data_IF_234682253276
#
_entry.id   IF_234682253276
#
_cell.length_a   1.000
_cell.length_b   1.000
_cell.length_c   1.000
_cell.angle_alpha   90.00
_cell.angle_beta   90.00
_cell.angle_gamma   90.00
#
_symmetry.space_group_name_H-M   'P 1'
#
loop_
_entity.id
_entity.type
_entity.pdbx_description
1 polymer ?
#
# COMPACT_ATOMS: atom_id res chain seq x y z
N UNK A 1 42.20 5.96 61.43
CA UNK A 1 41.85 4.76 60.22
C UNK A 1 41.06 5.74 59.56
N UNK A 2 41.20 5.56 58.40
CA UNK A 2 40.41 6.10 56.83
C UNK A 2 39.76 4.92 56.66
N UNK A 3 38.64 5.01 56.08
CA UNK A 3 37.60 3.79 55.94
C UNK A 3 37.66 4.24 54.16
N UNK A 4 38.02 3.29 53.53
CA UNK A 4 38.21 3.15 52.20
C UNK A 4 36.24 2.90 51.48
N UNK A 5 36.14 3.75 50.91
CA UNK A 5 34.43 3.34 50.18
C UNK A 5 34.72 3.20 49.11
N UNK A 6 34.57 1.80 48.29
CA UNK A 6 34.65 0.85 46.94
C UNK A 6 33.17 1.45 46.43
N UNK A 7 33.48 2.17 45.57
CA UNK A 7 32.50 2.76 44.48
C UNK A 7 32.18 1.71 43.61
N UNK A 8 31.00 1.03 43.58
CA UNK A 8 30.77 0.04 42.65
C UNK A 8 30.03 0.58 41.45
N UNK A 9 30.84 0.68 40.40
CA UNK A 9 30.61 1.17 38.48
C UNK A 9 29.37 0.44 37.92
N UNK A 10 28.23 0.79 37.74
CA UNK A 10 27.33 0.24 37.76
C UNK A 10 27.70 -0.02 35.92
N UNK A 11 27.56 -1.15 35.52
CA UNK A 11 27.74 -1.15 33.94
C UNK A 11 26.27 -0.38 33.58
N UNK A 12 26.41 0.32 32.56
CA UNK A 12 25.05 0.20 31.53
C UNK A 12 25.26 -0.52 30.73
N UNK A 13 23.59 -0.86 30.68
CA UNK A 13 23.11 -2.28 29.88
C UNK A 13 23.32 -1.83 28.35
N UNK A 14 24.22 -2.33 27.74
CA UNK A 14 24.81 -1.99 26.31
C UNK A 14 23.47 -2.20 25.15
N UNK A 15 22.24 -1.85 25.32
CA UNK A 15 21.30 -2.15 24.67
C UNK A 15 21.40 -1.81 22.51
N UNK A 16 22.08 -2.82 22.39
CA UNK A 16 22.47 -3.13 21.02
C UNK A 16 20.34 -2.36 20.20
N UNK A 17 20.14 -1.10 20.12
CA UNK A 17 18.93 -1.02 19.09
C UNK A 17 19.48 -1.57 17.92
N UNK A 18 18.81 -2.78 17.46
CA UNK A 18 18.93 -3.09 16.11
C UNK A 18 17.79 -2.10 15.68
N UNK A 19 18.20 -1.44 14.80
CA UNK A 19 18.22 0.12 13.78
C UNK A 19 16.98 -0.80 12.63
N UNK A 20 15.16 -1.29 13.55
CA UNK A 20 14.91 -1.67 11.92
C UNK A 20 14.63 -0.98 11.00
N UNK A 21 14.88 -1.09 9.74
CA UNK A 21 15.37 -0.19 8.81
C UNK A 21 13.63 -0.68 8.35
N UNK A 22 12.60 -0.13 8.49
CA UNK A 22 11.36 -0.19 7.38
C UNK A 22 11.41 -0.47 6.34
N UNK A 23 10.51 -0.34 5.47
CA UNK A 23 9.96 -0.08 3.68
C UNK A 23 10.48 1.53 3.41
N UNK A 24 10.18 2.87 3.95
CA UNK A 24 9.90 4.30 3.65
C UNK A 24 10.73 4.48 2.73
N UNK A 25 12.39 4.11 3.43
CA UNK A 25 13.23 4.39 1.87
C UNK A 25 13.41 4.00 0.31
N UNK A 26 12.94 2.65 0.63
CA UNK A 26 12.67 1.77 -0.63
C UNK A 26 11.53 2.34 -1.69
N UNK A 27 10.61 2.12 -0.57
CA UNK A 27 8.87 2.12 -1.48
C UNK A 27 8.97 3.96 -1.76
N UNK A 28 9.17 4.73 -0.97
CA UNK A 28 9.23 6.09 -1.37
C UNK A 28 9.90 6.62 -2.48
N UNK A 29 10.64 6.15 -2.83
CA UNK A 29 11.80 6.05 -3.83
C UNK A 29 10.96 5.64 -5.10
N UNK A 30 10.60 4.41 -5.45
CA UNK A 30 10.22 3.75 -6.17
C UNK A 30 8.73 4.32 -6.62
N UNK A 31 7.94 4.85 -5.50
CA UNK A 31 6.40 4.86 -5.88
C UNK A 31 6.53 6.65 -6.12
N UNK A 32 7.55 7.18 -5.76
CA UNK A 32 8.03 8.62 -5.76
C UNK A 32 8.63 9.03 -7.27
N UNK A 33 8.39 8.09 -7.98
CA UNK A 33 9.11 8.13 -10.09
C UNK A 33 8.22 8.77 -10.55
N UNK A 34 7.83 7.97 -10.93
CA UNK A 34 5.85 8.80 -11.63
C UNK A 34 4.62 9.25 -11.05
N UNK A 35 4.53 10.41 -9.98
CA UNK A 35 3.58 10.62 -9.41
C UNK A 35 2.41 11.20 -10.14
N UNK A 36 2.57 11.50 -11.14
CA UNK A 36 1.39 12.21 -11.76
C UNK A 36 0.85 11.54 -12.81
N UNK A 37 1.37 10.48 -13.70
CA UNK A 37 1.25 9.45 -14.21
C UNK A 37 -0.18 8.69 -13.32
N UNK A 38 -0.05 8.31 -12.42
CA UNK A 38 0.13 7.54 -10.88
C UNK A 38 -1.09 8.08 -10.39
N UNK A 39 -1.58 9.33 -10.22
CA UNK A 39 -2.44 10.07 -9.65
C UNK A 39 -3.58 10.34 -10.89
N UNK A 40 -3.11 10.67 -12.62
CA UNK A 40 -4.00 10.91 -13.46
C UNK A 40 -4.36 9.52 -13.91
N UNK A 41 -3.91 8.72 -13.95
CA UNK A 41 -4.39 7.08 -14.66
C UNK A 41 -4.48 6.05 -13.73
N UNK A 42 -3.60 5.84 -12.93
CA UNK A 42 -3.25 4.49 -12.96
C UNK A 42 -4.55 4.01 -11.33
N UNK A 43 -4.24 4.83 -10.13
CA UNK A 43 -4.50 5.16 -8.94
C UNK A 43 -6.20 4.82 -8.78
N UNK A 44 -6.97 5.26 -10.06
CA UNK A 44 -8.82 4.91 -10.23
C UNK A 44 -8.42 4.09 -10.29
N UNK A 45 -7.81 3.20 -10.37
CA UNK A 45 -8.03 1.08 -11.09
C UNK A 45 -9.09 0.65 -9.66
N UNK A 46 -8.16 1.40 -8.77
CA UNK A 46 -8.80 1.18 -7.23
C UNK A 46 -9.88 1.15 -6.55
N UNK A 47 -10.93 2.23 -7.09
CA UNK A 47 -11.98 2.71 -6.99
C UNK A 47 -13.28 1.73 -6.66
N UNK A 48 -13.35 0.62 -7.27
CA UNK A 48 -14.44 -0.09 -7.06
C UNK A 48 -14.14 -0.67 -5.67
N UNK A 49 -13.12 -1.17 -5.16
CA UNK A 49 -12.42 -1.22 -3.89
C UNK A 49 -12.65 -0.15 -3.04
N UNK A 50 -12.31 0.99 -3.25
CA UNK A 50 -12.85 2.02 -2.53
C UNK A 50 -14.03 2.41 -2.27
N UNK A 51 -14.47 2.56 -3.21
CA UNK A 51 -16.63 2.14 -3.41
C UNK A 51 -17.30 1.51 -2.03
N UNK A 52 -16.42 0.02 -2.48
CA UNK A 52 -16.80 -1.02 -1.36
C UNK A 52 -16.52 -0.81 0.01
N UNK A 53 -15.41 -0.27 0.42
CA UNK A 53 -15.20 0.22 1.60
C UNK A 53 -15.83 1.34 2.10
N UNK A 54 -16.15 2.08 1.48
CA UNK A 54 -16.81 3.52 2.24
C UNK A 54 -18.24 3.01 2.62
N UNK A 55 -18.72 2.38 1.13
CA UNK A 55 -20.08 1.47 1.71
C UNK A 55 -20.92 1.09 2.81
N UNK A 56 -19.74 -0.36 3.17
CA UNK A 56 -19.52 -1.16 4.12
C UNK A 56 -19.11 -0.50 5.30
N UNK A 57 -17.99 1.11 5.32
CA UNK A 57 -17.64 1.18 7.00
C UNK A 57 -18.88 2.51 7.04
N UNK A 58 -19.48 2.72 6.20
CA UNK A 58 -20.03 4.24 6.26
C UNK A 58 -19.29 4.81 6.99
N UNK A 59 -18.45 5.97 7.01
CA UNK A 59 -17.73 6.65 7.62
C UNK A 59 -18.25 7.88 7.63
N UNK A 60 -18.93 9.03 8.80
CA UNK A 60 -19.71 9.82 8.80
C UNK A 60 -18.38 11.04 9.65
N UNK A 61 -19.31 12.25 9.80
CA UNK A 61 -18.62 13.39 10.40
C UNK A 61 -17.83 13.51 11.86
N UNK A 62 -18.21 12.01 12.77
CA UNK A 62 -17.32 11.85 13.88
C UNK A 62 -16.09 11.17 13.46
N UNK A 63 -16.24 9.93 12.35
CA UNK A 63 -14.98 9.40 11.68
C UNK A 63 -13.63 9.81 11.78
N UNK A 64 -12.58 9.64 12.52
CA UNK A 64 -11.15 9.77 12.07
C UNK A 64 -10.59 8.90 11.35
N UNK A 65 -10.63 8.98 10.29
CA UNK A 65 -9.97 8.09 9.25
C UNK A 65 -8.33 8.11 8.74
N UNK A 66 -7.61 6.96 9.18
CA UNK A 66 -5.84 7.24 8.98
C UNK A 66 -6.11 6.07 7.53
N UNK A 67 -5.64 6.59 6.08
CA UNK A 67 -5.00 6.50 4.97
C UNK A 67 -3.48 5.94 5.01
N UNK A 68 -2.77 4.76 5.39
CA UNK A 68 -1.88 4.15 4.76
C UNK A 68 -1.34 3.95 3.73
N UNK A 69 -0.38 4.72 2.97
CA UNK A 69 -0.05 3.87 1.87
C UNK A 69 -0.82 4.80 0.99
N UNK A 70 -1.59 6.19 1.13
CA UNK A 70 -2.64 6.96 0.21
C UNK A 70 -1.97 7.57 -0.91
N UNK A 71 -1.03 6.72 -1.78
CA UNK A 71 -0.43 7.50 -2.46
C UNK A 71 -0.80 9.02 -3.05
N UNK A 72 -1.37 9.24 -3.99
CA UNK A 72 -2.00 10.83 -4.06
C UNK A 72 -3.21 11.27 -3.99
N UNK A 73 -3.30 10.48 -2.75
CA UNK A 73 -4.86 10.66 -1.90
C UNK A 73 -6.30 10.82 -2.40
N UNK A 74 -6.64 9.76 -3.30
CA UNK A 74 -7.69 9.65 -3.89
C UNK A 74 -8.44 9.29 -3.65
N UNK A 75 -8.26 7.97 -2.52
CA UNK A 75 -9.30 7.45 -1.35
C UNK A 75 -9.02 8.43 -0.23
N UNK A 76 -8.63 8.95 0.47
CA UNK A 76 -8.86 10.19 1.13
C UNK A 76 -9.65 10.91 0.43
N UNK A 77 -9.80 11.81 -0.60
CA UNK A 77 -10.69 12.81 -1.43
C UNK A 77 -11.92 11.95 -1.51
N UNK A 78 -11.91 10.49 -1.68
CA UNK A 78 -13.32 9.83 -1.41
C UNK A 78 -13.99 10.09 -0.24
N UNK A 79 -13.07 9.78 0.43
CA UNK A 79 -13.37 9.19 2.11
C UNK A 79 -13.92 10.69 2.32
N UNK A 80 -13.39 12.04 2.33
CA UNK A 80 -13.98 13.62 2.93
C UNK A 80 -14.92 13.58 2.44
N UNK A 81 -14.95 12.90 1.09
CA UNK A 81 -16.86 13.72 0.57
C UNK A 81 -17.82 13.03 1.84
N UNK A 82 -17.69 11.84 2.22
CA UNK A 82 -18.73 11.69 3.55
C UNK A 82 -18.71 12.18 4.35
N UNK A 83 -17.96 13.08 4.72
CA UNK A 83 -17.68 14.49 6.13
C UNK A 83 -16.67 13.58 6.75
N UNK A 84 -15.91 12.80 6.81
CA UNK A 84 -14.91 11.97 7.57
C UNK A 84 -14.01 12.83 7.86
N UNK A 85 -13.20 12.92 8.75
CA UNK A 85 -12.13 13.74 9.73
C UNK A 85 -10.90 12.62 8.90
N UNK A 86 -10.27 13.08 7.84
CA UNK A 86 -8.93 11.92 7.31
C UNK A 86 -7.60 12.35 7.10
N UNK A 87 -6.94 11.56 7.67
CA UNK A 87 -5.83 12.15 7.51
C UNK A 87 -5.00 10.97 6.65
N UNK A 88 -4.09 11.38 5.62
CA UNK A 88 -3.23 10.58 4.55
C UNK A 88 -1.99 10.39 5.13
N UNK A 89 -1.01 9.14 4.80
CA UNK A 89 0.18 8.97 4.84
C UNK A 89 0.75 8.11 3.97
N UNK A 90 2.15 8.55 3.60
CA UNK A 90 2.53 7.62 2.14
C UNK A 90 3.97 7.72 3.08
N UNK A 91 4.65 6.53 2.11
CA UNK A 91 6.54 6.59 2.15
C UNK A 91 6.81 7.69 1.12
N UNK A 92 6.50 7.85 -0.09
CA UNK A 92 6.87 8.64 -1.35
C UNK A 92 6.73 10.59 -0.82
N UNK A 93 7.13 11.52 -0.55
CA UNK A 93 7.01 12.85 -0.71
C UNK A 93 6.76 13.46 -2.01
N UNK A 94 6.50 12.71 -2.70
CA UNK A 94 6.21 13.33 -4.42
C UNK A 94 4.98 12.54 -4.27
N UNK A 95 4.27 11.56 -3.32
CA UNK A 95 2.88 11.31 -3.72
C UNK A 95 1.92 12.52 -2.79
N UNK A 96 2.81 12.49 -2.03
CA UNK A 96 2.44 13.68 -0.98
C UNK A 96 2.17 14.68 -1.75
N UNK A 97 3.28 15.50 -2.36
CA UNK A 97 2.67 16.90 -2.98
C UNK A 97 1.37 16.65 -3.68
N UNK A 98 1.01 15.22 -4.72
CA UNK A 98 0.19 15.10 -5.61
C UNK A 98 -1.33 15.11 -4.87
N UNK A 99 -1.20 14.44 -3.69
CA UNK A 99 -1.96 14.02 -2.70
C UNK A 99 -2.89 15.67 -2.04
N UNK A 100 -1.45 16.72 -1.77
CA UNK A 100 -2.02 18.19 -1.38
C UNK A 100 -2.65 18.83 -1.99
N UNK A 101 -2.16 18.19 -3.48
CA UNK A 101 -2.83 18.88 -4.55
C UNK A 101 -4.09 18.59 -5.25
N UNK A 102 -4.51 17.47 -4.92
CA UNK A 102 -5.49 17.20 -5.17
C UNK A 102 -6.94 17.53 -3.72
N UNK A 103 -6.53 17.59 -2.55
CA UNK A 103 -7.19 17.28 -1.22
C UNK A 103 -6.22 18.44 -0.43
N UNK A 104 -6.61 19.73 -0.71
CA UNK A 104 -5.71 21.12 0.20
C UNK A 104 -6.04 20.93 1.62
N UNK A 105 -7.38 20.23 2.09
CA UNK A 105 -8.22 20.50 3.42
C UNK A 105 -7.33 19.05 3.92
N UNK A 106 -7.03 18.32 3.32
CA UNK A 106 -6.83 16.91 4.06
C UNK A 106 -5.27 17.11 4.86
N UNK A 107 -4.81 16.56 5.75
CA UNK A 107 -3.98 16.41 6.50
C UNK A 107 -2.95 14.94 5.66
N UNK A 108 -1.79 15.66 5.15
CA UNK A 108 -1.22 14.62 4.46
C UNK A 108 0.50 14.21 5.34
N UNK A 109 1.03 13.44 5.40
CA UNK A 109 2.42 12.86 5.83
C UNK A 109 3.16 12.46 5.30
N UNK A 110 4.39 12.22 5.30
CA UNK A 110 5.30 11.48 4.58
C UNK A 110 5.93 10.52 5.90
N UNK A 111 5.72 9.24 5.80
CA UNK A 111 6.13 8.22 6.99
C UNK A 111 6.27 6.86 6.41
N UNK A 112 6.65 6.16 7.87
CA UNK A 112 7.09 4.27 7.61
C UNK A 112 5.41 3.28 8.37
N UNK A 113 4.57 2.85 7.40
CA UNK A 113 3.94 2.39 7.46
C UNK A 113 3.72 1.28 8.92
N UNK A 114 5.03 0.88 8.98
CA UNK A 114 5.72 0.26 9.73
C UNK A 114 5.97 1.02 11.08
N UNK A 115 6.07 2.00 11.57
CA UNK A 115 5.87 3.25 12.80
C UNK A 115 5.60 4.23 12.26
N UNK A 116 3.88 4.22 12.98
CA UNK A 116 3.27 5.42 12.22
C UNK A 116 3.20 6.48 13.45
N UNK A 117 3.31 7.71 13.55
CA UNK A 117 3.38 8.87 14.68
C UNK A 117 2.56 9.36 14.73
N UNK A 118 1.28 8.31 15.15
CA UNK A 118 0.25 8.78 15.56
C UNK A 118 0.71 7.85 17.16
N UNK A 119 -0.62 8.55 18.37
CA UNK A 119 -0.75 8.21 19.64
C UNK A 119 -1.65 6.66 19.38
N UNK A 120 -1.59 5.57 20.42
CA UNK A 120 -2.11 4.49 20.45
C UNK A 120 -4.09 4.95 20.56
N UNK A 121 -4.70 4.36 20.07
CA UNK A 121 -6.18 4.22 20.24
C UNK A 121 -6.88 5.60 19.47
N UNK A 122 -5.97 6.28 18.42
CA UNK A 122 -6.55 7.69 17.85
C UNK A 122 -7.41 7.41 16.78
N UNK A 123 -7.27 6.40 15.65
CA UNK A 123 -8.67 6.74 14.42
C UNK A 123 -9.50 5.93 14.71
N UNK A 124 -10.75 5.62 14.62
CA UNK A 124 -11.97 4.83 14.31
C UNK A 124 -11.93 3.67 13.10
N UNK A 125 -11.13 4.46 11.96
CA UNK A 125 -10.95 3.42 10.59
C UNK A 125 -9.34 3.56 10.73
N UNK A 126 -8.58 2.43 10.34
CA UNK A 126 -7.28 2.50 8.94
C UNK A 126 -7.82 1.97 7.76
N UNK A 127 -7.07 2.28 6.60
CA UNK A 127 -7.37 1.56 5.49
C UNK A 127 -5.83 1.17 4.97
N UNK A 128 -5.97 0.71 4.04
CA UNK A 128 -4.16 0.61 3.20
C UNK A 128 -4.87 -0.32 2.34
N UNK A 129 -4.38 0.35 0.97
CA UNK A 129 -4.75 0.10 -0.28
C UNK A 129 -3.87 -0.48 -1.11
N UNK A 130 -3.54 -1.73 -1.23
CA UNK A 130 -2.72 -1.97 -1.51
C UNK A 130 -0.96 -1.88 -1.49
N UNK A 131 -1.17 -1.59 0.09
CA UNK A 131 0.08 -1.05 0.69
C UNK A 131 1.12 -1.93 1.48
N UNK A 132 -0.16 -2.04 2.44
CA UNK A 132 0.66 -3.53 3.44
C UNK A 132 1.40 -4.78 2.45
N UNK A 133 1.53 -5.03 1.55
CA UNK A 133 2.30 -5.29 0.66
C UNK A 133 3.55 -5.41 0.35
N UNK A 134 3.78 -4.06 0.62
CA UNK A 134 5.50 -3.74 0.24
C UNK A 134 5.87 -2.75 1.31
N UNK A 135 5.36 -3.73 2.54
CA UNK A 135 6.30 -3.46 3.88
C UNK A 135 7.51 -4.26 4.00
N UNK A 136 8.51 -3.82 4.42
CA UNK A 136 9.57 -5.28 4.83
C UNK A 136 8.86 -6.22 5.74
N UNK A 137 7.94 -5.80 6.91
CA UNK A 137 7.43 -6.76 7.76
C UNK A 137 5.64 -6.19 7.38
N UNK A 138 4.97 -6.99 6.67
CA UNK A 138 3.15 -6.88 7.08
C UNK A 138 2.51 -6.96 8.06
N UNK A 139 3.78 -7.89 8.80
CA UNK A 139 3.18 -8.22 10.15
C UNK A 139 3.19 -6.96 11.20
N UNK A 140 4.42 -6.67 11.30
CA UNK A 140 4.62 -5.12 12.17
C UNK A 140 3.84 -4.12 11.58
N UNK A 141 3.44 -3.90 9.91
CA UNK A 141 2.18 -2.81 9.63
C UNK A 141 0.95 -2.81 9.83
N UNK A 142 0.67 -4.32 10.02
CA UNK A 142 -0.67 -4.53 10.95
C UNK A 142 -0.48 -4.21 12.32
N UNK A 143 0.47 -4.89 12.91
CA UNK A 143 0.36 -4.45 14.51
C UNK A 143 0.33 -3.01 14.71
N UNK A 144 0.93 -1.78 13.92
CA UNK A 144 1.17 -0.81 13.98
C UNK A 144 -0.51 -0.21 13.58
N UNK A 145 -0.92 -0.30 12.51
CA UNK A 145 -1.81 -0.05 12.16
C UNK A 145 -3.11 -0.27 13.54
N UNK A 146 -3.55 -1.72 13.88
CA UNK A 146 -4.10 -2.50 15.29
C UNK A 146 -3.63 -1.29 16.68
N UNK A 147 -2.36 -0.75 16.47
CA UNK A 147 -2.25 -0.21 17.39
C UNK A 147 -2.95 1.68 17.80
N UNK A 148 -2.85 2.37 16.45
CA UNK A 148 -3.13 3.13 16.58
C UNK A 148 -4.78 3.33 16.33
N UNK A 149 -5.67 1.89 15.99
CA UNK A 149 -6.77 1.90 16.16
C UNK A 149 -7.52 2.15 17.80
N UNK A 150 -8.86 2.94 17.41
CA UNK A 150 -9.34 2.50 18.74
C UNK A 150 -10.03 0.90 19.53
N UNK A 151 -9.91 0.27 20.77
CA UNK A 151 -11.10 -0.55 20.62
C UNK A 151 -12.50 -0.85 19.91
N UNK A 152 -12.69 -1.84 19.51
CA UNK A 152 -13.86 -1.57 18.43
C UNK A 152 -13.33 -0.65 16.79
N UNK A 153 -12.56 -0.31 16.43
CA UNK A 153 -12.18 0.22 15.38
C UNK A 153 -11.86 -0.83 14.22
N UNK A 154 -11.80 -0.01 12.78
CA UNK A 154 -11.93 -1.09 11.43
C UNK A 154 -11.11 -0.85 11.40
N UNK A 155 -9.83 -1.91 10.22
CA UNK A 155 -9.27 -1.75 9.46
C UNK A 155 -9.59 -2.50 8.31
N UNK A 156 -9.80 -1.20 7.13
CA UNK A 156 -9.91 -2.32 5.70
C UNK A 156 -8.41 -2.54 5.19
N UNK A 157 -8.19 -3.58 4.90
CA UNK A 157 -7.24 -3.82 3.67
C UNK A 157 -7.45 -4.38 2.43
N UNK A 158 -7.00 -3.82 1.54
CA UNK A 158 -7.35 -3.93 0.12
C UNK A 158 -5.71 -4.43 -0.55
N UNK A 159 -5.85 -6.17 -1.01
CA UNK A 159 -4.67 -6.58 -1.80
C UNK A 159 -4.94 -7.28 -3.55
N UNK A 160 -4.01 -7.94 -3.49
CA UNK A 160 -4.44 -8.45 -5.35
C UNK A 160 -5.13 -9.65 -4.70
N UNK A 161 -6.18 -10.06 -5.22
CA UNK A 161 -6.96 -11.23 -6.18
C UNK A 161 -6.05 -12.21 -6.45
N UNK A 162 -6.81 -13.44 -6.38
CA UNK A 162 -5.90 -14.75 -7.24
C UNK A 162 -5.25 -14.41 -7.81
N UNK A 163 -4.09 -14.83 -8.15
CA UNK A 163 -3.26 -14.29 -9.54
C UNK A 163 -3.61 -14.92 -10.89
N UNK A 164 -4.87 -15.73 -10.80
CA UNK A 164 -5.36 -16.16 -12.20
C UNK A 164 -6.92 -15.64 -12.63
N UNK A 165 -7.15 -14.97 -11.50
CA UNK A 165 -8.17 -13.51 -11.67
C UNK A 165 -7.82 -12.38 -11.95
N UNK A 166 -6.50 -12.02 -12.21
CA UNK A 166 -5.73 -10.97 -12.31
C UNK A 166 -5.14 -11.13 -13.98
N UNK A 167 -5.72 -10.20 -15.23
CA UNK A 167 -5.12 -10.72 -16.16
C UNK A 167 -3.81 -9.11 -15.71
N UNK A 168 -3.71 -8.44 -15.30
CA UNK A 168 -2.77 -7.71 -15.02
C UNK A 168 -1.73 -8.68 -14.62
N UNK A 169 -1.57 -9.85 -14.14
CA UNK A 169 -0.87 -11.09 -13.67
C UNK A 169 0.53 -11.05 -14.84
N UNK A 170 0.05 -10.96 -15.79
CA UNK A 170 0.98 -11.25 -17.12
C UNK A 170 1.67 -9.78 -17.56
N UNK A 171 1.38 -8.71 -16.76
CA UNK A 171 2.03 -7.76 -16.90
C UNK A 171 3.05 -7.45 -15.81
N UNK A 172 2.80 -7.90 -14.91
CA UNK A 172 3.91 -8.15 -13.60
C UNK A 172 4.68 -9.52 -13.62
N UNK A 173 4.16 -10.84 -14.44
CA UNK A 173 5.52 -11.58 -15.22
C UNK A 173 6.53 -11.35 -16.28
N UNK A 174 6.14 -10.07 -16.80
CA UNK A 174 7.17 -9.64 -17.81
C UNK A 174 7.98 -8.74 -17.53
N UNK A 175 7.89 -7.82 -16.07
CA UNK A 175 8.39 -7.19 -15.47
C UNK A 175 9.09 -7.96 -14.43
N UNK A 176 9.35 -9.39 -14.26
CA UNK A 176 9.95 -10.62 -13.41
C UNK A 176 10.73 -10.51 -14.44
N UNK A 177 11.30 -10.35 -15.35
CA UNK A 177 12.46 -10.83 -15.86
C UNK A 177 13.31 -9.60 -15.86
N UNK A 178 13.02 -8.45 -15.70
CA UNK A 178 13.91 -6.96 -15.45
C UNK A 178 13.86 -6.82 -13.88
N UNK A 179 13.62 -7.69 -13.42
CA UNK A 179 14.28 -7.43 -11.83
C UNK A 179 15.11 -8.03 -11.44
N UNK A 180 16.03 -7.64 -10.48
CA UNK A 180 17.20 -8.18 -9.73
C UNK A 180 16.31 -9.78 -9.46
N UNK A 181 17.36 -10.94 -9.61
CA UNK A 181 16.83 -11.75 -8.40
C UNK A 181 16.25 -12.08 -7.61
N UNK A 182 15.34 -12.48 -7.09
CA UNK A 182 14.10 -12.78 -6.06
C UNK A 182 15.22 -13.03 -4.75
N UNK A 183 15.15 -12.43 -3.35
CA UNK A 183 15.93 -13.02 -2.38
C UNK A 183 15.42 -14.34 -1.98
N UNK A 184 15.57 -15.36 -1.71
CA UNK A 184 15.32 -16.51 -1.03
C UNK A 184 14.46 -16.22 0.16
N UNK A 185 13.14 -16.36 -0.38
CA UNK A 185 12.03 -15.91 1.05
C UNK A 185 11.08 -15.24 0.11
N UNK A 186 11.53 -13.97 -0.42
CA UNK A 186 10.63 -12.63 -1.32
C UNK A 186 9.60 -13.36 -1.28
N UNK A 187 8.25 -12.50 -0.87
CA UNK A 187 7.33 -12.92 -1.34
C UNK A 187 6.80 -12.04 -2.60
N UNK A 188 6.01 -12.65 -3.38
CA UNK A 188 5.75 -12.06 -4.71
C UNK A 188 4.29 -11.33 -4.51
N UNK A 189 4.01 -10.40 -5.79
CA UNK A 189 2.61 -9.51 -5.42
C UNK A 189 1.57 -10.34 -4.89
N UNK A 190 1.12 -11.23 -5.40
CA UNK A 190 0.15 -12.10 -4.79
C UNK A 190 0.29 -13.24 -3.08
N UNK A 191 1.53 -13.01 -3.05
CA UNK A 191 1.95 -13.77 -2.00
C UNK A 191 0.91 -13.87 -0.45
N UNK A 192 0.60 -12.43 -0.22
CA UNK A 192 -0.58 -12.06 0.47
C UNK A 192 -2.04 -12.89 0.18
N UNK A 193 -2.29 -13.17 -1.10
CA UNK A 193 -4.01 -13.93 -0.89
C UNK A 193 -3.53 -15.40 -1.07
N UNK A 194 -2.33 -16.05 -1.70
CA UNK A 194 -1.93 -17.19 -1.16
C UNK A 194 -2.34 -17.60 0.06
N UNK A 195 -2.93 -18.81 0.31
CA UNK A 195 -3.12 -19.47 1.15
C UNK A 195 -3.94 -18.75 2.49
N UNK A 196 -4.61 -17.56 1.86
CA UNK A 196 -4.99 -16.77 3.05
C UNK A 196 -3.85 -16.22 3.94
N UNK A 197 -2.61 -15.95 3.41
CA UNK A 197 -1.56 -15.23 4.19
C UNK A 197 -2.21 -14.15 5.15
N UNK A 198 -2.92 -13.37 4.28
CA UNK A 198 -2.88 -11.89 4.93
C UNK A 198 -4.15 -11.75 6.18
N UNK A 199 -5.31 -13.22 6.35
CA UNK A 199 -6.02 -13.21 7.06
C UNK A 199 -5.26 -14.13 8.25
N UNK A 200 -4.42 -15.04 7.87
CA UNK A 200 -3.55 -15.71 8.92
C UNK A 200 -2.76 -14.51 10.05
N UNK A 201 -2.28 -13.28 9.17
CA UNK A 201 -1.36 -12.54 9.78
C UNK A 201 -2.10 -11.50 10.33
N UNK A 202 -3.68 -11.52 10.11
CA UNK A 202 -4.20 -10.09 10.99
C UNK A 202 -5.08 -11.02 12.07
N UNK A 203 -5.14 -12.11 12.00
CA UNK A 203 -5.75 -13.19 13.37
C UNK A 203 -4.32 -12.71 14.09
N UNK A 204 -3.30 -13.39 13.88
CA UNK A 204 -2.18 -13.24 14.62
C UNK A 204 -1.84 -12.10 15.22
N UNK A 205 -2.33 -10.59 14.69
CA UNK A 205 -2.37 -9.64 15.10
C UNK A 205 -3.13 -9.58 16.19
N UNK A 206 -4.20 -10.40 16.21
CA UNK A 206 -4.99 -10.32 17.22
C UNK A 206 -6.40 -9.05 16.90
N UNK A 207 -6.61 -9.35 15.15
CA UNK A 207 -7.75 -8.71 14.61
C UNK A 207 -8.88 -9.81 14.70
N UNK A 208 -10.13 -9.04 14.52
CA UNK A 208 -11.38 -9.82 14.27
C UNK A 208 -11.90 -10.01 13.04
N UNK A 209 -11.82 -10.72 11.59
CA UNK A 209 -12.06 -10.91 10.40
C UNK A 209 -14.01 -10.17 10.31
N UNK A 210 -13.99 -9.70 9.61
CA UNK A 210 -15.47 -9.42 9.27
C UNK A 210 -16.10 -9.79 7.88
N UNK A 211 -15.29 -9.35 7.26
CA UNK A 211 -15.45 -9.19 5.84
C UNK A 211 -14.10 -9.55 5.30
N UNK A 212 -14.39 -10.80 3.98
CA UNK A 212 -13.39 -11.01 2.95
C UNK A 212 -13.73 -10.83 1.78
N UNK A 213 -13.56 -9.84 0.98
CA UNK A 213 -14.68 -9.94 -0.56
C UNK A 213 -13.84 -9.89 -1.77
N UNK A 214 -13.83 -10.33 -2.62
CA UNK A 214 -13.33 -10.60 -4.06
C UNK A 214 -14.04 -9.10 -4.82
N UNK A 215 -13.16 -8.11 -4.72
CA UNK A 215 -13.88 -6.92 -5.90
C UNK A 215 -13.68 -6.94 -7.26
N UNK A 216 -14.50 -6.97 -8.24
CA UNK A 216 -14.14 -6.86 -9.54
C UNK A 216 -13.57 -5.59 -10.12
N UNK A 217 -12.46 -5.41 -10.42
CA UNK A 217 -11.66 -3.77 -11.18
C UNK A 217 -11.19 -4.22 -12.49
N UNK A 218 -11.90 -3.45 -13.43
CA UNK A 218 -11.58 -3.77 -14.53
C UNK A 218 -11.03 -2.27 -15.41
N UNK A 219 -9.18 -2.13 -15.23
CA UNK A 219 -8.90 -1.04 -15.73
C UNK A 219 -8.95 -1.15 -17.30
N UNK A 220 -9.29 -0.10 -17.83
CA UNK A 220 -10.16 0.19 -19.14
C UNK A 220 -9.43 1.62 -19.45
N UNK A 221 -8.11 1.61 -20.29
CA UNK A 221 -7.55 2.50 -21.21
C UNK A 221 -8.15 3.21 -21.43
N UNK A 222 -7.83 4.63 -22.47
CA UNK A 222 -8.54 4.70 -23.42
C UNK A 222 -7.59 4.47 -24.76
N UNK A 223 -6.41 4.25 -24.66
CA UNK A 223 -5.14 4.09 -25.82
C UNK A 223 -4.43 3.28 -25.01
N UNK A 224 -3.48 2.95 -25.78
CA UNK A 224 -2.41 2.01 -25.73
C UNK A 224 -1.47 3.01 -24.94
N UNK A 225 -0.93 4.35 -25.59
CA UNK A 225 -0.29 4.92 -24.81
C UNK A 225 -0.76 5.48 -23.32
N UNK A 226 -2.02 5.68 -22.80
CA UNK A 226 -2.30 5.69 -21.81
C UNK A 226 -2.30 4.56 -20.89
N UNK A 227 -2.35 3.47 -21.42
CA UNK A 227 -2.38 2.50 -20.71
C UNK A 227 -0.72 2.01 -20.45
N UNK A 228 0.16 2.16 -21.54
CA UNK A 228 1.66 2.25 -21.00
C UNK A 228 1.90 3.46 -20.51
N UNK A 229 1.64 4.84 -20.05
CA UNK A 229 1.81 5.53 -18.99
C UNK A 229 1.42 4.71 -17.77
N UNK A 230 0.46 4.26 -17.96
CA UNK A 230 -0.41 3.98 -16.43
C UNK A 230 0.49 2.71 -15.48
N UNK A 231 0.52 1.79 -16.36
CA UNK A 231 1.44 0.67 -16.33
C UNK A 231 3.29 1.16 -15.63
N UNK A 232 3.80 2.12 -16.61
CA UNK A 232 5.24 2.41 -16.22
C UNK A 232 5.03 3.39 -15.07
N UNK A 233 3.83 4.08 -14.60
CA UNK A 233 3.64 4.67 -13.58
C UNK A 233 4.28 3.71 -11.64
N UNK A 234 4.00 2.69 -11.92
CA UNK A 234 4.22 1.59 -10.70
C UNK A 234 5.56 1.34 -9.93
N UNK A 235 5.90 1.40 -8.88
CA UNK A 235 7.00 1.52 -8.13
C UNK A 235 7.47 0.03 -8.70
N UNK A 236 6.85 -1.26 -9.00
CA UNK A 236 7.53 -1.73 -9.68
C UNK A 236 8.21 -1.92 -10.65
N UNK A 237 7.74 -1.41 -11.82
CA UNK A 237 7.99 -0.67 -12.95
C UNK A 237 9.48 -0.12 -12.89
N UNK A 238 9.12 1.07 -11.39
CA UNK A 238 10.62 2.14 -10.96
C UNK A 238 11.63 1.16 -10.87
N UNK A 239 11.35 -0.09 -9.84
CA UNK A 239 12.30 -0.89 -9.65
C UNK A 239 12.80 -1.84 -10.95
N UNK A 240 12.49 -2.19 -11.78
CA UNK A 240 12.66 -2.56 -13.19
C UNK A 240 13.57 -1.69 -13.87
N UNK A 241 12.93 -0.61 -13.99
CA UNK A 241 14.14 0.61 -14.91
C UNK A 241 15.31 0.73 -14.15
N UNK A 242 15.44 0.85 -12.87
CA UNK A 242 16.92 0.64 -12.08
C UNK A 242 17.50 -0.24 -12.21
N UNK A 243 17.02 -1.31 -12.27
CA UNK A 243 18.04 -2.69 -12.95
C UNK A 243 18.21 -2.69 -14.74
N UNK A 244 17.33 -2.33 -15.13
CA UNK A 244 17.13 -3.05 -16.78
C UNK A 244 17.84 -1.94 -17.99
N UNK A 245 17.01 -0.90 -16.95
CA UNK A 245 16.75 0.73 -17.99
C UNK A 245 15.83 0.74 -19.23
N UNK A 246 15.10 1.88 -18.95
CA UNK A 246 13.94 2.59 -19.68
C UNK A 246 13.80 2.15 -20.77
N UNK A 247 14.59 1.99 -21.84
CA UNK A 247 14.07 1.37 -22.94
C UNK A 247 13.88 -0.19 -23.23
N UNK A 248 14.32 -1.03 -22.67
CA UNK A 248 14.24 -2.34 -21.77
C UNK A 248 12.62 -2.67 -21.71
N UNK A 249 12.62 -1.63 -20.21
CA UNK A 249 11.57 -1.99 -19.45
C UNK A 249 10.36 -1.42 -20.19
N UNK A 250 10.34 0.00 -20.92
CA UNK A 250 8.71 0.32 -21.88
C UNK A 250 8.89 -1.05 -22.75
N UNK A 251 10.00 -1.30 -23.65
CA UNK A 251 9.62 -2.13 -25.00
C UNK A 251 9.17 -3.55 -24.23
N UNK A 252 9.17 -4.29 -23.13
CA UNK A 252 8.66 -5.45 -22.95
C UNK A 252 7.13 -5.05 -21.98
N UNK A 253 6.96 -3.94 -21.69
CA UNK A 253 5.96 -3.61 -21.05
C UNK A 253 4.63 -3.00 -22.10
N UNK A 254 5.25 -2.38 -23.13
CA UNK A 254 3.82 -2.36 -24.24
C UNK A 254 4.07 -3.28 -25.30
N UNK A 255 4.45 -4.44 -25.02
CA UNK A 255 4.50 -6.10 -25.66
C UNK A 255 3.43 -7.11 -24.75
N UNK A 256 3.69 -6.78 -23.74
CA UNK A 256 2.86 -7.49 -22.71
C UNK A 256 1.62 -6.97 -22.85
N UNK A 257 0.97 -5.76 -23.44
CA UNK A 257 -0.34 -5.28 -23.17
C UNK A 257 -0.84 -5.43 -24.70
N UNK A 258 -0.03 -5.50 -25.09
CA UNK A 258 -0.69 -6.13 -27.28
C UNK A 258 -2.44 -6.81 -26.93
N UNK A 259 -2.28 -8.22 -26.37
CA UNK A 259 -3.10 -9.09 -26.33
C UNK A 259 -4.43 -8.88 -25.61
N UNK A 260 -4.37 -7.39 -25.24
CA UNK A 260 -5.40 -6.58 -24.60
C UNK A 260 -6.24 -5.44 -24.73
N UNK A 261 -5.40 -5.29 -25.86
CA UNK A 261 -6.02 -4.21 -27.22
C UNK A 261 -7.19 -4.64 -27.52
N UNK A 262 -8.18 -3.92 -27.23
CA UNK A 262 -9.59 -4.10 -27.90
C UNK A 262 -9.69 -4.04 -29.32
N UNK A 263 -10.42 -3.88 -30.03
CA UNK A 263 -11.59 -3.72 -31.64
C UNK A 263 -11.34 -1.82 -31.25
N UNK A 264 -12.22 -1.38 -30.30
CA UNK A 264 -12.04 0.22 -30.66
C UNK A 264 -10.83 0.94 -30.01
N UNK A 265 -9.86 0.00 -29.86
CA UNK A 265 -8.43 1.06 -29.23
C UNK A 265 -8.24 0.53 -27.82
N UNK A 266 -9.07 0.44 -26.96
CA UNK A 266 -9.07 0.60 -25.45
C UNK A 266 -7.92 -0.48 -25.06
N UNK A 267 -7.34 -0.63 -24.20
CA UNK A 267 -6.61 -1.28 -23.79
C UNK A 267 -7.16 -1.94 -22.15
N UNK A 268 -7.76 -3.03 -22.13
CA UNK A 268 -8.53 -3.66 -20.99
C UNK A 268 -8.14 -4.82 -20.26
N UNK A 269 -8.12 -4.48 -18.80
CA UNK A 269 -7.42 -5.61 -18.00
C UNK A 269 -8.59 -6.12 -16.99
N UNK A 270 -9.16 -7.37 -16.90
CA UNK A 270 -9.93 -7.53 -16.11
C UNK A 270 -9.32 -8.29 -14.85
N UNK A 271 -9.47 -7.95 -13.62
CA UNK A 271 -8.46 -8.12 -12.57
C UNK A 271 -9.86 -8.21 -10.97
N UNK A 272 -9.42 -8.31 -9.83
CA UNK A 272 -9.59 -8.69 -8.92
C UNK A 272 -9.10 -8.04 -7.85
N UNK A 273 -9.88 -7.49 -6.73
CA UNK A 273 -8.68 -7.10 -5.69
C UNK A 273 -9.59 -7.93 -4.67
N UNK A 274 -8.63 -7.90 -3.58
CA UNK A 274 -9.52 -8.68 -2.15
C UNK A 274 -9.32 -7.82 -1.49
N UNK A 275 -10.52 -7.20 -0.82
CA UNK A 275 -11.09 -6.90 0.53
C UNK A 275 -11.09 -7.38 1.38
N UNK A 276 -10.57 -7.05 2.58
CA UNK A 276 -10.54 -7.84 3.76
C UNK A 276 -10.96 -6.56 4.85
N UNK A 277 -11.86 -6.86 5.62
CA UNK A 277 -12.17 -5.49 6.95
C UNK A 277 -12.10 -6.59 7.72
N UNK A 278 -11.42 -6.44 9.12
CA UNK A 278 -11.18 -6.49 10.49
C UNK A 278 -11.41 -5.30 11.17
N UNK A 279 -11.97 -6.36 12.56
CA UNK A 279 -11.62 -5.33 13.94
C UNK A 279 -11.07 -5.49 15.03
N UNK A 280 -10.63 -4.55 15.66
CA UNK A 280 -9.84 -4.69 16.68
C UNK A 280 -10.93 -4.48 17.93
N UNK A 281 -10.75 -5.69 18.65
CA UNK A 281 -11.33 -6.14 19.89
C UNK A 281 -11.32 -5.03 20.96
#
# INVERSE_FOLDING_TARGET
MLKHVKMHSAKQPNTKKHTYMGSQAIQGKLWGHNPKDWAAIQEATGKPGYDFVLKTLTPTTVTKLLDVGCGSGYFCNLAQATGANVTGMDASDAMIEEAKLRAPSIKFLTGDLEELPFEDDSFDVVCGFNSFQYAASTKNALAEAKRVLKPGGKLAAMIWGNKEDCESSSFLAALGSLLPPPQPGAAGPFALTENHLLESILQEVGFSILENQDIVSVWDYADADTALKGLLSTGVTAKAVEYSGWEKVRQIVSASMQQFIQPNSHVVYNNKFRVVIAEKP
#
